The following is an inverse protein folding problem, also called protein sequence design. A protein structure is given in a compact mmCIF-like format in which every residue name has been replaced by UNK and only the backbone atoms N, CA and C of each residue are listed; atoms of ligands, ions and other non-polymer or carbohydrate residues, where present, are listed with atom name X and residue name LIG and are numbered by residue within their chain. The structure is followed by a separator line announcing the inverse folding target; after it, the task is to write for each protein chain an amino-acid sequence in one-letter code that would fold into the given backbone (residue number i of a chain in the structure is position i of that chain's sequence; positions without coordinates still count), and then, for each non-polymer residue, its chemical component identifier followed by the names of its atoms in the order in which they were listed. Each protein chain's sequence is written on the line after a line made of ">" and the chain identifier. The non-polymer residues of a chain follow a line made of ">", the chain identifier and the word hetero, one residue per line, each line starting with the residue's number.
data_IF_524421389275
#
_entry.id   IF_524421389275
#
_cell.length_a   1.000
_cell.length_b   1.000
_cell.length_c   1.000
_cell.angle_alpha   90.00
_cell.angle_beta   90.00
_cell.angle_gamma   90.00
#
_symmetry.space_group_name_H-M   'P 1'
#
loop_
_entity.id
_entity.type
_entity.pdbx_description
1 polymer ?
#
# COMPACT_ATOMS: atom_id res chain seq x y z
N UNK A 1 5.81 -10.03 -13.07
CA UNK A 1 5.57 -11.03 -11.62
C UNK A 1 4.76 -9.12 -10.54
N UNK A 2 5.08 -8.09 -11.19
CA UNK A 2 4.72 -6.70 -10.82
C UNK A 2 2.96 -7.00 -10.76
N UNK A 3 2.37 -7.16 -11.70
CA UNK A 3 1.22 -7.10 -12.04
C UNK A 3 0.07 -7.76 -11.40
N UNK A 4 0.51 -9.18 -11.18
CA UNK A 4 0.35 -9.95 -9.95
C UNK A 4 -0.02 -9.52 -8.78
N UNK A 5 0.89 -9.11 -8.33
CA UNK A 5 1.24 -8.23 -6.67
C UNK A 5 0.20 -7.14 -6.65
N UNK A 6 0.00 -6.17 -7.41
CA UNK A 6 -0.39 -5.01 -7.91
C UNK A 6 -2.03 -5.88 -7.73
N UNK A 7 -2.60 -6.58 -8.70
CA UNK A 7 -3.79 -7.45 -8.51
C UNK A 7 -4.20 -8.00 -6.87
N UNK A 8 -2.94 -8.38 -6.60
CA UNK A 8 -3.27 -9.10 -4.84
C UNK A 8 -3.74 -7.86 -4.09
N UNK A 9 -3.13 -6.71 -4.15
CA UNK A 9 -3.46 -5.24 -3.63
C UNK A 9 -5.26 -4.97 -3.37
N UNK A 10 -5.09 -5.31 -4.95
CA UNK A 10 -6.53 -4.81 -5.40
C UNK A 10 -7.44 -6.11 -5.00
N UNK A 11 -7.29 -7.19 -5.14
CA UNK A 11 -8.21 -7.96 -4.45
C UNK A 11 -8.16 -7.94 -2.94
N UNK A 12 -7.04 -7.52 -2.10
CA UNK A 12 -7.27 -7.10 -0.82
C UNK A 12 -8.04 -6.04 -0.21
N UNK A 13 -8.11 -4.94 -1.07
CA UNK A 13 -8.89 -3.79 -1.02
C UNK A 13 -10.77 -4.20 -1.61
N UNK A 14 -10.79 -4.92 -2.48
CA UNK A 14 -11.81 -5.25 -2.95
C UNK A 14 -12.84 -5.72 -1.71
N UNK A 15 -11.93 -7.26 -1.07
CA UNK A 15 -12.48 -7.55 -0.71
C UNK A 15 -12.89 -7.66 0.91
N UNK A 16 -12.43 -6.54 1.14
CA UNK A 16 -11.85 -5.28 2.64
C UNK A 16 -13.16 -4.85 2.50
N UNK A 17 -13.81 -4.14 1.85
CA UNK A 17 -15.15 -3.65 1.65
C UNK A 17 -16.07 -4.80 1.81
N UNK A 18 -16.72 -5.68 0.75
CA UNK A 18 -17.43 -6.40 1.10
C UNK A 18 -17.38 -7.25 1.90
N UNK A 19 -16.22 -7.33 3.33
CA UNK A 19 -16.46 -8.27 4.50
C UNK A 19 -17.13 -6.84 5.39
N UNK A 20 -16.46 -5.73 5.59
CA UNK A 20 -17.07 -4.56 6.45
C UNK A 20 -18.22 -3.68 6.12
N UNK A 21 -18.82 -3.98 4.60
CA UNK A 21 -20.47 -3.72 4.33
C UNK A 21 -21.40 -4.51 5.00
N UNK A 22 -20.75 -6.07 4.96
CA UNK A 22 -21.80 -6.94 5.78
C UNK A 22 -22.17 -7.13 7.01
N UNK A 23 -21.44 -6.22 7.78
CA UNK A 23 -21.29 -5.71 9.01
C UNK A 23 -22.47 -5.38 9.51
N UNK A 24 -23.63 -5.80 10.09
CA UNK A 24 -24.56 -4.91 10.73
C UNK A 24 -24.37 -4.59 12.33
N UNK A 25 -23.91 -3.58 12.28
CA UNK A 25 -23.24 -2.47 13.46
C UNK A 25 -25.12 -2.22 13.49
N UNK A 26 -24.95 -1.81 15.54
CA UNK A 26 -25.73 -1.16 15.87
C UNK A 26 -25.28 0.69 15.94
N UNK A 27 -26.30 1.29 15.43
CA UNK A 27 -25.61 2.81 15.32
C UNK A 27 -25.24 3.65 16.58
N UNK A 28 -26.32 3.11 17.45
CA UNK A 28 -25.73 3.66 18.97
C UNK A 28 -24.30 3.08 19.56
N UNK A 29 -23.68 2.14 18.75
CA UNK A 29 -22.32 1.89 19.43
C UNK A 29 -21.31 2.87 19.58
N UNK A 30 -19.98 3.00 19.92
CA UNK A 30 -19.15 4.11 19.71
C UNK A 30 -18.51 3.58 18.63
N UNK A 31 -17.46 4.35 17.93
CA UNK A 31 -16.67 4.15 17.19
C UNK A 31 -15.37 3.03 17.53
N UNK A 32 -15.22 3.39 18.50
CA UNK A 32 -14.15 1.97 18.44
C UNK A 32 -14.61 0.86 18.93
N UNK A 33 -15.40 1.00 19.60
CA UNK A 33 -16.62 -1.04 19.38
C UNK A 33 -16.71 -1.37 17.56
N UNK A 34 -17.25 -0.50 17.18
CA UNK A 34 -17.50 -0.24 15.63
C UNK A 34 -15.73 -0.76 14.47
N UNK A 35 -14.97 -0.06 14.73
CA UNK A 35 -13.15 -0.75 14.49
C UNK A 35 -13.00 -1.80 15.16
N UNK A 36 -13.22 -1.95 16.14
CA UNK A 36 -12.72 -3.20 16.98
C UNK A 36 -13.74 -4.49 16.41
N UNK A 37 -15.22 -4.85 16.23
CA UNK A 37 -15.68 -5.54 14.72
C UNK A 37 -15.14 -5.40 13.79
N UNK A 38 -14.64 -4.74 13.00
CA UNK A 38 -14.17 -5.00 12.06
C UNK A 38 -12.63 -5.23 11.82
N UNK A 39 -11.93 -4.64 12.87
CA UNK A 39 -10.53 -5.59 13.17
C UNK A 39 -10.89 -7.06 13.12
N UNK A 40 -11.72 -7.54 14.34
CA UNK A 40 -11.98 -8.59 14.70
C UNK A 40 -12.38 -9.78 13.64
N UNK A 41 -13.34 -8.85 12.52
CA UNK A 41 -13.83 -9.57 11.68
C UNK A 41 -12.84 -9.93 10.36
N UNK A 42 -11.75 -8.98 10.19
CA UNK A 42 -10.43 -9.05 9.35
C UNK A 42 -9.36 -9.45 9.60
N UNK A 43 -8.88 -9.89 11.01
CA UNK A 43 -8.11 -10.22 11.38
C UNK A 43 -7.08 -10.79 10.68
N UNK A 44 -7.47 -12.03 9.50
CA UNK A 44 -7.08 -13.18 8.73
C UNK A 44 -6.51 -12.51 7.82
N UNK A 45 -7.57 -11.43 7.55
CA UNK A 45 -7.11 -10.78 5.91
C UNK A 45 -5.98 -9.79 6.22
N UNK A 46 -6.40 -8.90 7.45
CA UNK A 46 -4.82 -8.42 7.52
C UNK A 46 -3.58 -9.10 7.94
N UNK A 47 -3.89 -10.12 8.46
CA UNK A 47 -2.93 -10.77 8.54
C UNK A 47 -2.04 -11.56 7.63
N UNK A 48 -2.88 -11.72 6.27
CA UNK A 48 -2.52 -12.42 5.32
C UNK A 48 -1.57 -11.07 4.22
N UNK A 49 -2.18 -10.20 4.46
CA UNK A 49 -1.71 -8.64 3.36
C UNK A 49 -0.62 -8.42 3.64
N UNK A 50 0.05 -8.55 5.49
CA UNK A 50 0.80 -8.36 6.08
C UNK A 50 1.97 -9.76 5.77
N UNK A 51 1.58 -10.79 5.75
CA UNK A 51 2.54 -12.06 5.34
C UNK A 51 2.77 -12.12 3.63
N UNK A 52 1.66 -11.64 2.79
CA UNK A 52 1.72 -11.53 1.50
C UNK A 52 2.68 -10.05 0.30
N UNK A 53 1.67 -9.47 1.28
CA UNK A 53 2.26 -8.46 0.88
C UNK A 53 3.74 -7.80 1.20
N UNK A 54 4.84 -8.28 2.03
CA UNK A 54 5.83 -7.69 2.06
C UNK A 54 6.88 -9.38 1.04
N UNK A 55 6.32 -9.93 0.82
CA UNK A 55 6.94 -10.95 -0.20
C UNK A 55 7.92 -10.67 -1.13
N UNK A 56 8.01 -9.56 -2.09
CA UNK A 56 8.61 -9.24 -3.15
C UNK A 56 9.60 -8.25 -2.72
N UNK A 57 9.73 -7.60 -1.25
CA UNK A 57 10.15 -6.60 -1.09
C UNK A 57 12.08 -7.18 -1.03
N UNK A 58 12.64 -8.34 -0.80
CA UNK A 58 13.70 -8.83 -1.21
C UNK A 58 14.38 -8.82 -2.13
N UNK A 59 13.07 -8.87 -3.51
CA UNK A 59 13.63 -8.74 -4.81
C UNK A 59 13.95 -7.61 -5.26
N UNK A 60 13.62 -6.52 -4.27
CA UNK A 60 13.00 -5.21 -4.90
C UNK A 60 14.21 -4.71 -5.40
N UNK A 61 16.02 -5.03 -4.29
CA UNK A 61 17.40 -4.46 -5.28
C UNK A 61 17.85 -4.58 -6.16
N UNK A 62 17.36 -5.84 -7.01
CA UNK A 62 18.16 -6.38 -8.04
C UNK A 62 17.38 -5.70 -9.58
N UNK A 63 15.77 -5.25 -9.65
CA UNK A 63 15.48 -5.06 -11.01
C UNK A 63 14.52 -3.39 -10.87
N UNK A 64 14.39 -3.19 -9.38
CA UNK A 64 13.92 -1.43 -8.97
C UNK A 64 14.07 -0.91 -7.98
N UNK A 65 15.01 -0.61 -7.39
CA UNK A 65 15.43 -0.54 -5.63
C UNK A 65 13.86 0.32 -5.19
N UNK A 66 13.41 -0.39 -4.47
CA UNK A 66 12.42 0.42 -3.10
C UNK A 66 11.04 0.17 -3.74
N UNK A 67 10.76 0.14 -4.98
CA UNK A 67 9.50 -0.07 -5.80
C UNK A 67 8.36 -0.68 -4.80
N UNK A 68 8.71 -2.28 -4.67
CA UNK A 68 7.61 -2.95 -4.18
C UNK A 68 7.76 -2.11 -2.45
N UNK A 69 8.50 -1.81 -2.07
CA UNK A 69 8.73 -1.67 -0.01
C UNK A 69 7.36 0.00 0.01
N UNK A 70 8.12 0.52 -1.41
CA UNK A 70 7.14 2.01 -1.37
C UNK A 70 5.68 1.64 -2.03
N UNK A 71 5.24 0.54 -2.63
CA UNK A 71 3.68 0.38 -3.28
C UNK A 71 3.08 -0.43 -1.80
N UNK A 72 4.26 -1.26 -1.25
CA UNK A 72 3.27 -1.92 -0.07
C UNK A 72 3.02 -0.98 1.09
N UNK A 73 4.03 -0.09 1.35
CA UNK A 73 3.80 0.92 2.11
C UNK A 73 2.14 1.93 1.79
N UNK A 74 2.17 2.45 0.45
CA UNK A 74 1.14 2.87 0.03
C UNK A 74 0.11 2.42 0.27
N UNK A 75 -0.20 1.00 0.05
CA UNK A 75 -1.25 0.22 0.14
C UNK A 75 -1.80 -0.08 2.01
N UNK A 76 -0.87 -0.20 2.96
CA UNK A 76 -0.76 0.21 4.07
C UNK A 76 -1.33 1.22 4.90
N UNK A 77 -1.15 2.50 4.50
CA UNK A 77 -1.28 3.78 4.65
C UNK A 77 -3.04 3.67 4.06
N UNK A 78 -3.45 3.55 2.71
CA UNK A 78 -4.47 3.41 2.14
C UNK A 78 -5.55 2.52 3.01
N UNK A 79 -5.06 1.18 3.39
CA UNK A 79 -5.57 0.25 3.82
C UNK A 79 -6.51 0.81 5.49
N UNK A 80 -5.01 1.31 6.00
CA UNK A 80 -5.80 1.77 7.45
C UNK A 80 -6.92 3.03 7.65
N UNK A 81 -6.43 4.24 6.04
CA UNK A 81 -7.57 4.82 6.01
C UNK A 81 -8.75 4.12 5.58
N UNK A 82 -9.29 3.08 4.95
CA UNK A 82 -10.36 2.43 5.41
C UNK A 82 -11.06 1.80 6.42
N UNK A 83 -9.64 1.38 6.98
CA UNK A 83 -10.42 1.06 8.78
C UNK A 83 -10.62 1.65 8.88
N UNK A 84 -10.45 3.29 9.07
CA UNK A 84 -11.03 4.22 9.64
C UNK A 84 -12.39 4.58 8.94
N UNK A 85 -12.80 4.72 8.00
CA UNK A 85 -13.44 5.58 6.55
C UNK A 85 -14.34 4.94 7.01
N UNK A 86 -14.55 3.21 6.94
CA UNK A 86 -15.54 2.40 6.83
C UNK A 86 -16.49 2.75 7.65
N UNK A 87 -15.70 2.42 9.24
CA UNK A 87 -17.04 2.62 10.44
C UNK A 87 -17.57 4.15 10.81
N UNK A 88 -16.78 4.90 10.06
CA UNK A 88 -17.23 6.06 9.90
C UNK A 88 -18.89 6.14 9.58
N UNK A 89 -18.55 5.52 7.91
CA UNK A 89 -20.01 5.64 7.40
C UNK A 89 -20.84 4.46 8.22
N UNK A 90 -20.76 3.65 8.34
CA UNK A 90 -21.54 2.85 8.93
C UNK A 90 -22.23 3.47 10.48
N UNK A 91 -21.83 4.15 10.75
CA UNK A 91 -22.18 4.86 12.31
C UNK A 91 -23.26 5.53 11.67
N UNK A 92 -22.80 6.82 10.61
CA UNK A 92 -23.61 7.76 10.23
C UNK A 92 -25.13 7.78 9.67
N UNK A 93 -25.11 6.21 9.05
CA UNK A 93 -26.20 5.68 8.36
C UNK A 93 -26.82 6.50 7.18
N UNK A 94 -25.41 6.38 6.34
CA UNK A 94 -25.75 7.34 5.08
C UNK A 94 -26.55 6.73 4.15
N UNK A 95 -27.68 7.24 3.32
CA UNK A 95 -28.42 6.61 3.00
C UNK A 95 -28.05 6.12 1.27
N UNK A 96 -26.20 6.80 1.26
CA UNK A 96 -25.91 6.07 0.32
C UNK A 96 -24.51 5.39 0.65
N UNK A 97 -24.40 5.06 1.79
CA UNK A 97 -23.21 4.57 2.60
C UNK A 97 -22.12 3.33 1.25
N UNK A 98 -22.87 2.56 0.39
CA UNK A 98 -22.42 1.92 -0.26
C UNK A 98 -21.89 2.46 -1.70
N UNK A 99 -22.48 3.68 -1.72
CA UNK A 99 -21.59 4.87 -3.05
C UNK A 99 -20.66 5.39 -2.60
N UNK A 100 -20.85 5.95 -1.37
CA UNK A 100 -19.51 6.12 -0.61
C UNK A 100 -18.37 5.64 0.10
N UNK A 101 -18.55 4.55 -0.31
CA UNK A 101 -17.51 3.58 0.31
C UNK A 101 -17.24 2.93 -0.97
N UNK A 102 -17.39 2.74 -2.42
CA UNK A 102 -16.44 2.71 -3.66
C UNK A 102 -15.81 4.14 -3.83
N UNK A 103 -16.10 4.99 -3.90
CA UNK A 103 -15.62 6.39 -3.86
C UNK A 103 -13.74 6.18 -3.39
N UNK A 104 -13.67 6.14 -2.38
CA UNK A 104 -12.01 6.10 -2.85
C UNK A 104 -11.20 4.47 -3.15
N UNK A 105 -11.86 3.81 -3.60
CA UNK A 105 -11.33 2.80 -4.65
C UNK A 105 -11.62 3.36 -6.42
N UNK A 106 -12.22 4.15 -6.43
CA UNK A 106 -12.39 4.31 -7.45
C UNK A 106 -11.40 5.36 -7.66
N UNK A 107 -11.19 6.32 -6.71
CA UNK A 107 -10.25 7.41 -6.45
C UNK A 107 -9.07 6.53 -6.75
N UNK A 108 -8.51 5.76 -6.07
CA UNK A 108 -7.52 4.87 -5.68
C UNK A 108 -7.42 4.11 -7.58
N UNK A 109 -8.38 3.94 -8.34
CA UNK A 109 -8.15 3.60 -9.70
C UNK A 109 -7.36 4.53 -10.67
N UNK A 110 -8.36 5.54 -9.98
CA UNK A 110 -7.68 6.93 -10.96
C UNK A 110 -6.30 7.18 -10.33
N UNK A 111 -5.98 7.54 -9.74
CA UNK A 111 -4.52 7.52 -9.13
C UNK A 111 -3.66 6.36 -9.98
N UNK A 112 -3.82 5.28 -9.90
CA UNK A 112 -3.05 3.90 -10.44
C UNK A 112 -3.16 4.27 -11.81
N UNK A 113 -3.91 4.32 -12.83
CA UNK A 113 -4.20 4.23 -14.02
C UNK A 113 -2.72 4.72 -15.01
N UNK A 114 -2.61 5.75 -13.98
CA UNK A 114 -0.92 6.14 -15.14
C UNK A 114 0.15 5.70 -14.67
N UNK A 115 -0.21 4.70 -14.59
CA UNK A 115 1.22 3.79 -13.66
C UNK A 115 1.80 3.78 -12.55
N UNK A 116 1.83 2.63 -11.34
CA UNK A 116 2.08 2.75 -10.69
C UNK A 116 3.30 2.27 -9.85
N UNK A 117 4.40 2.52 -11.25
CA UNK A 117 5.86 2.35 -11.19
C UNK A 117 6.31 3.18 -11.61
N UNK A 118 7.00 4.28 -10.87
CA UNK A 118 8.13 5.40 -11.46
C UNK A 118 9.59 5.53 -11.73
N UNK A 119 10.10 3.85 -10.94
CA UNK A 119 11.12 3.43 -11.56
C UNK A 119 11.02 1.98 -13.01
N UNK A 120 9.58 1.42 -12.63
CA UNK A 120 8.96 -0.03 -13.42
C UNK A 120 8.71 0.77 -14.53
N UNK A 121 8.18 1.64 -15.06
CA UNK A 121 7.45 2.35 -16.76
C UNK A 121 8.55 2.19 -17.50
N UNK A 122 10.21 2.16 -17.47
CA UNK A 122 11.02 1.24 -18.89
C UNK A 122 11.87 0.65 -18.20
N UNK A 123 11.88 -0.81 -18.77
CA UNK A 123 12.68 -1.67 -18.43
C UNK A 123 13.87 -1.67 -18.36
N UNK A 124 14.54 -1.53 -16.87
CA UNK A 124 15.76 -1.68 -16.69
C UNK A 124 16.90 -2.76 -17.64
N UNK A 125 17.64 -1.85 -17.93
CA UNK A 125 19.07 -2.91 -18.64
C UNK A 125 19.44 -2.89 -16.80
N UNK A 126 19.80 -3.75 -16.21
CA UNK A 126 20.32 -3.97 -14.73
C UNK A 126 21.71 -2.77 -14.68
N UNK A 127 21.46 -2.47 -13.52
CA UNK A 127 21.93 -1.40 -12.81
C UNK A 127 22.17 -0.10 -13.22
N UNK A 128 21.33 0.41 -14.00
CA UNK A 128 20.97 2.02 -14.08
C UNK A 128 20.04 2.59 -13.96
N UNK A 129 19.61 3.85 -13.05
CA UNK A 129 18.68 4.38 -12.65
C UNK A 129 17.82 5.06 -13.99
N UNK A 130 16.88 4.93 -14.40
CA UNK A 130 16.00 5.73 -15.61
C UNK A 130 16.07 6.92 -15.17
N UNK A 131 15.95 8.11 -16.73
CA UNK A 131 15.91 9.50 -16.24
C UNK A 131 14.29 9.67 -15.93
N UNK A 132 13.79 9.77 -14.94
CA UNK A 132 12.18 10.27 -14.23
C UNK A 132 11.53 12.03 -15.35
N UNK A 133 11.35 11.01 -16.22
CA UNK A 133 10.39 11.86 -16.91
C UNK A 133 8.94 11.67 -16.81
N UNK A 134 8.57 13.21 -16.03
CA UNK A 134 6.83 13.14 -15.04
C UNK A 134 6.27 12.69 -16.69
N UNK A 135 5.01 11.90 -16.63
CA UNK A 135 4.35 12.39 -17.54
C UNK A 135 2.90 12.45 -17.37
N UNK A 136 2.41 12.97 -16.28
CA UNK A 136 1.44 13.07 -15.83
C UNK A 136 1.17 13.74 -14.57
N UNK A 137 0.22 14.36 -13.46
CA UNK A 137 -0.25 15.12 -12.31
C UNK A 137 -0.07 13.77 -11.66
N UNK A 138 -0.90 12.69 -11.81
CA UNK A 138 -1.10 11.66 -11.26
C UNK A 138 0.47 10.52 -11.12
N UNK A 139 1.19 10.33 -12.20
CA UNK A 139 2.40 10.18 -11.91
C UNK A 139 3.24 11.03 -10.88
N UNK A 140 3.35 12.08 -11.23
CA UNK A 140 3.93 12.81 -10.26
C UNK A 140 3.82 12.66 -8.65
N UNK A 141 2.02 12.59 -8.17
CA UNK A 141 1.62 11.75 -7.20
C UNK A 141 3.02 10.71 -6.51
N UNK A 142 2.72 9.76 -7.27
CA UNK A 142 3.60 8.64 -6.70
C UNK A 142 4.94 8.70 -6.77
N UNK A 143 5.49 10.12 -7.55
CA UNK A 143 6.59 9.93 -7.65
C UNK A 143 7.06 10.75 -6.05
N UNK A 144 6.50 11.30 -5.92
CA UNK A 144 6.57 12.59 -4.50
C UNK A 144 6.59 11.47 -3.14
N UNK A 145 5.70 9.96 -3.17
CA UNK A 145 5.13 9.16 -2.65
C UNK A 145 6.32 8.26 -2.54
N UNK A 146 7.26 8.03 -3.49
CA UNK A 146 8.30 7.56 -3.44
C UNK A 146 9.25 8.24 -3.32
N UNK A 147 9.69 9.26 -2.98
CA UNK A 147 10.65 10.29 -2.68
C UNK A 147 10.28 10.49 -0.79
N UNK A 148 9.24 10.50 -0.88
CA UNK A 148 9.13 10.48 0.79
C UNK A 148 9.19 9.29 1.48
N UNK A 149 8.77 7.90 0.73
CA UNK A 149 9.11 7.27 1.62
C UNK A 149 10.74 6.49 1.20
N UNK A 150 11.53 7.04 0.50
CA UNK A 150 12.85 6.86 0.66
C UNK A 150 13.48 7.67 1.17
N UNK A 151 13.29 9.02 1.68
CA UNK A 151 13.88 9.87 2.31
C UNK A 151 13.61 9.74 3.84
N UNK A 152 12.03 9.02 4.37
CA UNK A 152 11.98 8.12 5.61
C UNK A 152 12.93 7.16 5.78
N UNK A 153 12.71 6.14 4.88
CA UNK A 153 13.34 4.85 5.34
C UNK A 153 14.67 4.40 4.38
N UNK A 154 15.23 5.32 3.91
CA UNK A 154 16.31 4.89 3.12
C UNK A 154 16.50 4.47 1.86
N UNK A 155 17.76 4.29 1.27
CA UNK A 155 17.76 3.05 -0.13
C UNK A 155 17.97 1.84 0.74
N UNK A 156 17.00 0.82 -0.03
CA UNK A 156 17.67 -0.68 0.59
C UNK A 156 18.90 -1.25 0.55
N UNK A 157 19.27 -0.63 -0.68
CA UNK A 157 21.22 -0.95 -0.90
C UNK A 157 21.61 -0.07 0.16
N UNK A 158 21.68 0.79 0.82
CA UNK A 158 22.60 1.35 1.28
C UNK A 158 22.50 0.97 2.93
N UNK A 159 21.15 0.32 3.42
CA UNK A 159 21.25 -0.44 4.53
C UNK A 159 21.97 -1.66 4.44
N UNK A 160 21.38 -2.55 3.84
CA UNK A 160 21.91 -3.95 3.81
C UNK A 160 23.50 -3.88 3.76
N UNK A 161 24.43 -3.59 2.84
CA UNK A 161 26.01 -3.01 2.41
C UNK A 161 26.76 -2.56 3.74
N UNK A 162 26.12 -1.52 4.14
CA UNK A 162 26.35 -0.61 5.22
C UNK A 162 26.01 -1.50 6.63
N UNK A 163 24.89 -2.63 6.86
CA UNK A 163 25.06 -3.09 8.14
C UNK A 163 26.52 -4.59 8.18
N UNK A 164 26.46 -4.73 6.98
CA UNK A 164 27.11 -5.77 6.69
C UNK A 164 28.98 -5.79 6.61
N UNK A 165 29.04 -4.31 5.94
CA UNK A 165 30.28 -3.74 6.30
C UNK A 165 30.95 -3.44 7.64
N UNK A 166 29.76 -2.95 8.56
CA UNK A 166 30.03 -2.73 10.09
C UNK A 166 30.19 -3.87 10.87
N UNK A 167 29.49 -5.39 10.70
CA UNK A 167 30.04 -6.80 10.80
C UNK A 167 31.39 -6.81 10.74
N UNK A 168 31.81 -6.67 9.55
CA UNK A 168 33.16 -7.14 9.03
C UNK A 168 34.04 -6.45 9.72
N UNK A 169 33.85 -4.42 9.87
CA UNK A 169 34.88 -4.19 10.04
C UNK A 169 34.75 -4.19 12.02
N UNK A 170 34.13 -4.84 13.17
CA UNK A 170 33.72 -4.91 13.64
C UNK A 170 34.48 -6.43 14.53
N UNK A 171 34.65 -7.59 13.33
CA UNK A 171 35.22 -8.41 13.25
C UNK A 171 37.06 -8.65 13.07
N UNK A 172 37.66 -7.31 12.80
CA UNK A 172 38.69 -7.34 12.31
C UNK A 172 39.26 -6.14 13.55
#
# INVERSE_FOLDING_TARGET
>A
MFAGWMANYIFFLLSFRSMAIGLVVNHEQNFITIVGLILRRMKWHILFFFILGPLNIPSDASITPNDHRNLFLFFFVYYVFLILFIPMLLRFKTRFSLIFCIMPSLFLLFLLSDGVTTKAGQWNRSGTDPEIKIRSFRHKIFLDWHSICDGIFGNVENNFFGLIGKRIDGFY
#
